data_IF_730434361945
#
_entry.id   IF_730434361945
#
_cell.length_a   1.000
_cell.length_b   1.000
_cell.length_c   1.000
_cell.angle_alpha   90.00
_cell.angle_beta   90.00
_cell.angle_gamma   90.00
#
_symmetry.space_group_name_H-M   'P 1'
#
loop_
_entity.id
_entity.type
_entity.pdbx_description
1 polymer ?
#
# COMPACT_ATOMS: atom_id res chain seq x y z
N UNK A 1 17.89 4.09 8.12
CA UNK A 1 18.02 2.45 7.39
C UNK A 1 17.14 1.96 7.11
N UNK A 2 16.61 0.82 6.72
CA UNK A 2 15.18 0.41 6.09
C UNK A 2 14.57 -0.20 6.88
N UNK A 3 15.04 -1.30 7.59
CA UNK A 3 14.29 -1.88 9.02
C UNK A 3 13.87 -0.78 10.08
N UNK A 4 13.87 0.28 9.80
CA UNK A 4 13.59 1.87 10.84
C UNK A 4 11.92 1.85 10.45
N UNK A 5 12.08 1.34 9.19
CA UNK A 5 10.42 1.49 8.29
C UNK A 5 9.57 0.10 8.03
N UNK A 6 10.26 -0.72 7.92
CA UNK A 6 10.08 -2.30 7.22
C UNK A 6 10.36 -2.93 8.54
N UNK A 7 9.90 -4.00 8.85
CA UNK A 7 10.25 -5.27 9.72
C UNK A 7 10.67 -6.37 8.33
N UNK A 8 11.53 -7.39 8.50
CA UNK A 8 11.36 -8.63 7.86
C UNK A 8 11.05 -9.54 9.06
N UNK A 9 9.65 -10.55 8.31
CA UNK A 9 8.96 -11.16 9.39
C UNK A 9 8.89 -12.78 8.52
N UNK A 10 8.59 -14.03 9.08
CA UNK A 10 8.71 -15.48 9.06
C UNK A 10 9.94 -15.88 8.93
N UNK A 11 10.99 -14.95 8.09
CA UNK A 11 12.49 -15.48 8.21
C UNK A 11 13.63 -14.78 8.92
N UNK A 12 14.48 -15.90 8.88
CA UNK A 12 15.71 -14.82 9.63
C UNK A 12 16.30 -14.04 8.45
N UNK A 13 16.99 -12.96 8.82
CA UNK A 13 17.64 -11.75 7.83
C UNK A 13 18.65 -12.54 7.01
N UNK A 14 18.69 -12.31 5.80
CA UNK A 14 19.65 -13.19 4.97
C UNK A 14 19.23 -12.30 4.05
N UNK A 15 20.01 -13.44 2.85
CA UNK A 15 19.87 -13.26 1.40
C UNK A 15 18.46 -13.66 0.64
N UNK A 16 17.65 -12.81 0.08
CA UNK A 16 16.10 -13.76 -0.58
C UNK A 16 16.61 -13.61 -1.84
N UNK A 17 15.60 -14.62 -2.82
CA UNK A 17 15.62 -13.28 -4.03
C UNK A 17 14.41 -13.77 -4.28
N UNK A 18 14.21 -12.39 -4.96
CA UNK A 18 13.23 -11.69 -5.28
C UNK A 18 12.56 -11.72 -6.93
N UNK A 19 11.77 -11.81 -7.52
CA UNK A 19 11.64 -11.74 -8.56
C UNK A 19 12.03 -10.76 -9.60
N UNK A 20 11.73 -9.16 -8.71
CA UNK A 20 12.02 -8.26 -9.60
C UNK A 20 13.05 -7.34 -9.27
N UNK A 21 14.02 -7.96 -8.03
CA UNK A 21 15.13 -7.29 -8.07
C UNK A 21 16.08 -8.32 -7.89
N UNK A 22 16.08 -9.61 -7.85
CA UNK A 22 17.10 -10.79 -8.09
C UNK A 22 17.51 -10.98 -6.75
N UNK A 23 18.43 -11.19 -6.05
CA UNK A 23 18.82 -11.51 -4.75
C UNK A 23 19.40 -10.06 -4.25
N UNK A 24 18.42 -9.71 -3.19
CA UNK A 24 18.35 -8.78 -2.26
C UNK A 24 19.56 -9.59 -0.35
N UNK A 25 20.17 -8.91 0.00
CA UNK A 25 21.07 -9.35 1.20
C UNK A 25 20.25 -8.53 2.27
N UNK A 26 18.88 -9.28 2.65
CA UNK A 26 18.48 -8.57 4.12
C UNK A 26 18.93 -8.05 5.44
N UNK A 27 20.24 -8.88 5.78
CA UNK A 27 21.08 -9.06 7.14
C UNK A 27 21.51 -7.76 7.00
N UNK A 28 21.80 -6.96 5.73
CA UNK A 28 22.28 -5.24 6.08
C UNK A 28 21.35 -4.55 5.60
N UNK A 29 21.60 -3.28 6.32
CA UNK A 29 21.14 -1.81 6.90
C UNK A 29 21.55 -1.00 5.09
N UNK A 30 22.34 -2.14 4.69
CA UNK A 30 22.43 -0.65 3.06
C UNK A 30 21.29 -1.12 2.28
N UNK A 31 20.35 -1.40 2.10
CA UNK A 31 19.02 -1.60 1.46
C UNK A 31 18.65 -0.57 0.84
N UNK A 32 18.36 0.16 0.16
CA UNK A 32 17.35 1.59 -0.30
C UNK A 32 15.95 0.95 0.19
N UNK A 33 15.46 2.54 0.50
CA UNK A 33 14.18 2.46 0.95
C UNK A 33 13.27 1.62 -0.17
N UNK A 34 13.24 2.70 -1.25
CA UNK A 34 12.76 2.73 -2.44
C UNK A 34 12.43 0.91 -2.77
N UNK A 35 13.47 0.21 -2.45
CA UNK A 35 13.50 -1.39 -3.31
C UNK A 35 12.29 -1.85 -2.22
N UNK A 36 12.82 -1.47 -0.56
CA UNK A 36 11.66 -2.14 -0.02
C UNK A 36 10.24 -1.67 0.56
N UNK A 37 10.29 -0.26 -0.22
CA UNK A 37 8.72 -0.16 -0.48
C UNK A 37 7.65 -0.43 -1.83
N UNK A 38 8.93 -0.49 -3.18
CA UNK A 38 8.19 -1.81 -4.04
C UNK A 38 8.14 -3.07 -3.95
N UNK A 39 8.86 -3.80 -2.56
CA UNK A 39 8.64 -4.80 -2.16
C UNK A 39 7.23 -4.97 -1.74
N UNK A 40 7.20 -4.38 -0.37
CA UNK A 40 5.72 -4.48 0.23
C UNK A 40 4.95 -4.05 -0.86
N UNK A 41 4.86 -2.56 -1.86
CA UNK A 41 3.39 -2.21 -2.54
C UNK A 41 3.22 -3.66 -3.69
N UNK A 42 3.92 -4.31 -3.75
CA UNK A 42 3.43 -5.46 -4.49
C UNK A 42 3.48 -7.39 -3.73
N UNK A 43 3.17 -6.70 -2.43
CA UNK A 43 2.65 -7.87 -1.62
C UNK A 43 3.64 -8.83 -1.16
N UNK A 44 5.10 -8.55 -1.18
CA UNK A 44 5.85 -9.31 -0.54
C UNK A 44 5.80 -9.94 0.82
N UNK A 45 5.93 -11.20 1.09
CA UNK A 45 5.53 -11.85 1.86
C UNK A 45 5.79 -11.81 3.07
N UNK A 46 7.46 -11.72 3.25
CA UNK A 46 8.33 -11.32 4.30
C UNK A 46 8.79 -9.70 4.63
N UNK A 47 8.28 -9.08 4.46
CA UNK A 47 8.27 -7.61 4.60
C UNK A 47 6.60 -7.09 4.98
N UNK A 48 7.04 -6.59 6.52
CA UNK A 48 5.90 -5.67 7.03
C UNK A 48 6.08 -4.08 7.34
N UNK A 49 5.39 -3.39 7.31
CA UNK A 49 5.12 -1.94 7.98
C UNK A 49 5.72 -2.02 9.72
N UNK A 50 6.78 -1.10 9.98
CA UNK A 50 6.70 -0.89 11.08
C UNK A 50 5.53 0.27 11.21
N UNK A 51 5.53 1.00 12.50
CA UNK A 51 4.22 2.03 12.84
C UNK A 51 4.93 3.45 12.60
N UNK A 52 6.47 3.24 12.64
CA UNK A 52 7.27 4.33 12.08
C UNK A 52 6.76 4.59 9.99
N UNK A 53 7.23 3.32 9.55
CA UNK A 53 6.75 2.93 8.59
C UNK A 53 5.56 3.49 8.15
N UNK A 54 4.38 3.42 8.45
CA UNK A 54 2.71 3.46 8.55
C UNK A 54 3.01 5.26 8.47
N UNK A 55 3.41 5.79 9.26
CA UNK A 55 3.58 7.43 9.55
C UNK A 55 3.77 8.18 8.38
N UNK A 56 4.90 7.59 8.31
CA UNK A 56 6.00 8.62 7.27
C UNK A 56 5.64 8.21 5.84
N UNK A 57 5.66 6.96 5.50
CA UNK A 57 5.85 6.43 4.37
C UNK A 57 3.72 6.59 3.82
N UNK A 58 2.91 6.24 4.32
CA UNK A 58 1.52 6.06 4.02
C UNK A 58 0.61 7.20 4.26
N UNK A 59 0.56 7.24 5.52
CA UNK A 59 -0.25 7.94 6.06
C UNK A 59 -0.13 9.25 5.68
N UNK A 60 0.71 10.29 5.08
CA UNK A 60 1.46 11.23 4.27
C UNK A 60 -0.09 11.48 3.11
N UNK A 61 0.03 10.66 2.80
CA UNK A 61 -0.98 10.18 1.27
C UNK A 61 -2.55 10.27 1.87
N UNK A 62 -2.84 9.93 2.90
CA UNK A 62 -4.45 9.79 3.13
C UNK A 62 -4.85 11.46 3.57
N UNK A 63 -4.02 12.47 4.01
CA UNK A 63 -4.27 13.66 3.87
C UNK A 63 -4.52 14.07 2.34
N UNK A 64 -3.30 13.88 1.32
CA UNK A 64 -4.00 14.13 0.31
C UNK A 64 -5.71 13.81 -0.42
N UNK A 65 -5.94 12.57 0.38
CA UNK A 65 -7.29 11.95 -0.21
C UNK A 65 -8.41 12.26 0.22
N UNK A 66 -8.49 12.88 1.56
CA UNK A 66 -9.32 13.59 1.81
C UNK A 66 -9.66 14.75 1.44
N UNK A 67 -8.97 15.76 0.50
CA UNK A 67 -8.89 16.58 -0.09
C UNK A 67 -9.81 16.82 -1.20
N UNK A 68 -9.57 14.99 -2.09
CA UNK A 68 -10.42 14.71 -3.48
C UNK A 68 -11.73 14.43 -3.10
N UNK A 69 -12.17 13.94 -2.04
CA UNK A 69 -13.43 13.25 -1.87
C UNK A 69 -14.19 14.50 -1.46
N UNK A 70 -13.89 16.13 -0.97
CA UNK A 70 -14.95 16.85 -0.96
C UNK A 70 -15.24 17.90 -2.17
N UNK A 71 -15.23 17.18 -3.02
CA UNK A 71 -16.43 17.41 -4.56
C UNK A 71 -17.85 17.74 -4.41
N UNK A 72 -18.07 18.29 -4.18
CA UNK A 72 -19.52 18.03 -4.02
C UNK A 72 -20.06 17.50 -5.28
N UNK A 73 -20.74 16.47 -5.48
CA UNK A 73 -21.41 15.94 -6.28
C UNK A 73 -22.54 16.34 -6.69
N UNK A 74 -22.31 17.09 -7.83
CA UNK A 74 -23.96 17.84 -8.10
C UNK A 74 -24.99 17.23 -8.66
N UNK A 75 -26.31 17.50 -7.78
CA UNK A 75 -27.23 16.67 -8.04
C UNK A 75 -27.54 16.00 -9.26
N UNK A 76 -27.87 15.04 -9.50
CA UNK A 76 -28.92 14.07 -10.07
C UNK A 76 -29.65 13.22 -9.40
N UNK A 77 -30.79 13.70 -8.89
CA UNK A 77 -32.00 13.47 -8.63
C UNK A 77 -32.16 12.04 -9.12
N UNK A 78 -32.22 10.38 -8.37
CA UNK A 78 -33.15 10.14 -7.82
C UNK A 78 -33.36 8.57 -7.14
N UNK A 79 -33.87 8.42 -6.22
CA UNK A 79 -34.33 7.55 -5.58
C UNK A 79 -33.90 7.07 -4.07
N UNK A 80 -34.46 7.02 -2.95
CA UNK A 80 -34.07 6.72 -1.53
C UNK A 80 -34.47 5.24 -1.20
N UNK A 81 -33.43 4.47 -0.79
CA UNK A 81 -33.43 3.31 0.14
C UNK A 81 -32.33 2.69 -0.02
N UNK A 82 -31.74 2.76 1.43
CA UNK A 82 -31.58 1.74 2.31
C UNK A 82 -30.20 2.59 3.26
N UNK A 83 -30.25 2.61 4.43
CA UNK A 83 -29.52 2.37 5.35
C UNK A 83 -28.73 0.99 5.41
N UNK A 84 -27.89 1.42 6.25
CA UNK A 84 -27.14 0.07 6.94
C UNK A 84 -25.61 0.47 6.92
N UNK A 85 -25.22 0.82 8.54
CA UNK A 85 -24.11 0.91 8.94
C UNK A 85 -23.20 -0.12 8.87
N UNK A 86 -21.78 -0.13 8.21
CA UNK A 86 -21.04 -0.90 8.39
C UNK A 86 -19.49 -0.34 7.89
N UNK A 87 -18.53 0.52 8.98
CA UNK A 87 -17.45 0.75 8.73
C UNK A 87 -16.20 -0.37 8.66
N UNK A 88 -17.13 -1.01 7.05
CA UNK A 88 -15.74 -2.06 6.05
C UNK A 88 -15.81 -1.44 5.05
N UNK A 89 -14.60 -1.65 4.47
CA UNK A 89 -15.27 -1.49 2.78
C UNK A 89 -14.19 -0.03 1.86
N UNK A 90 -13.02 0.65 3.24
CA UNK A 90 -12.31 1.30 2.19
C UNK A 90 -11.04 0.84 1.76
N UNK A 91 -10.99 -0.31 1.98
CA UNK A 91 -9.40 -1.45 1.92
C UNK A 91 -9.81 -2.37 0.51
N UNK A 92 -11.07 -2.51 0.40
CA UNK A 92 -11.63 -3.34 -0.61
C UNK A 92 -12.08 -2.55 -2.08
N UNK A 93 -12.01 -1.47 -2.01
CA UNK A 93 -12.33 -0.47 -2.95
C UNK A 93 -11.14 0.10 -3.53
N UNK A 94 -9.57 0.25 -2.42
CA UNK A 94 -8.73 0.44 -3.19
C UNK A 94 -7.46 -0.71 -4.06
N UNK A 95 -8.11 -1.76 -3.78
CA UNK A 95 -7.61 -3.04 -4.26
C UNK A 95 -8.24 -3.19 -5.73
N UNK A 96 -9.54 -2.50 -6.01
CA UNK A 96 -10.59 -2.63 -7.09
C UNK A 96 -10.17 -2.01 -8.19
N UNK A 97 -9.94 -0.38 -7.41
CA UNK A 97 -9.25 0.17 -8.17
C UNK A 97 -7.57 0.40 -8.93
N UNK A 98 -6.86 -0.84 -8.28
CA UNK A 98 -5.46 -0.51 -9.00
C UNK A 98 -5.62 -1.75 -10.11
N UNK A 99 -6.41 -2.89 -9.47
CA UNK A 99 -7.10 -4.05 -10.36
C UNK A 99 -7.32 -3.41 -12.19
N UNK A 100 -8.09 -2.37 -12.01
CA UNK A 100 -9.20 -1.86 -13.20
C UNK A 100 -7.97 -1.23 -14.42
N UNK A 101 -6.65 -0.16 -13.84
CA UNK A 101 -6.33 0.72 -14.32
C UNK A 101 -4.81 -0.18 -14.96
N UNK A 102 -4.14 -1.27 -14.64
CA UNK A 102 -3.73 -2.38 -15.58
C UNK A 102 -3.91 -3.17 -16.17
N UNK A 103 -4.99 -2.51 -17.43
CA UNK A 103 -5.22 -3.22 -18.62
C UNK A 103 -3.40 -2.59 -19.51
N UNK A 104 -3.09 -3.59 -20.39
CA UNK A 104 -2.01 -3.17 -21.23
C UNK A 104 -2.01 -2.66 -22.27
N UNK A 105 -1.73 -1.74 -22.90
CA UNK A 105 -2.07 -1.37 -24.04
C UNK A 105 -1.55 -2.29 -25.03
N UNK A 106 -3.08 -3.05 -26.24
CA UNK A 106 -2.62 -3.28 -27.50
C UNK A 106 -3.85 -3.34 -28.49
#
# INVERSE_FOLDING_TARGET
MWTDYFNFIKLRRGRVITPFHGEIDFSRDDIPLEICKELFDKGFPYLELTEMGKQELYLKSIDLLEEIVSIPTIGVDSNPMKKASKKQDTYERILIYNQSHNLPDK
#
